data_IF_297278961181
#
_entry.id   IF_297278961181
#
_cell.length_a   1.000
_cell.length_b   1.000
_cell.length_c   1.000
_cell.angle_alpha   90.00
_cell.angle_beta   90.00
_cell.angle_gamma   90.00
#
_symmetry.space_group_name_H-M   'P 1'
#
loop_
_entity.id
_entity.type
_entity.pdbx_description
1 polymer ?
#
# COMPACT_ATOMS: atom_id res chain seq x y z
N UNK A 1 5.67 16.70 2.93
CA UNK A 1 6.25 15.72 1.58
C UNK A 1 5.29 14.87 0.61
N UNK A 2 3.65 14.62 1.53
CA UNK A 2 2.57 13.95 0.39
C UNK A 2 2.07 14.50 -0.51
N UNK A 3 2.43 16.20 -0.32
CA UNK A 3 1.44 17.13 -1.30
C UNK A 3 2.27 17.17 -2.51
N UNK A 4 3.78 17.24 -2.54
CA UNK A 4 5.06 17.08 -3.44
C UNK A 4 4.51 15.88 -4.03
N UNK A 5 4.55 14.70 -3.48
CA UNK A 5 4.22 13.61 -4.21
C UNK A 5 3.05 13.33 -5.25
N UNK A 6 1.80 13.65 -4.35
CA UNK A 6 0.99 14.22 -5.18
C UNK A 6 1.33 15.07 -6.64
N UNK A 7 1.87 16.38 -6.37
CA UNK A 7 2.03 17.04 -7.99
C UNK A 7 3.01 16.34 -8.59
N UNK A 8 3.90 15.37 -8.03
CA UNK A 8 4.32 14.60 -9.40
C UNK A 8 3.63 13.69 -9.62
N UNK A 9 2.69 12.49 -9.07
CA UNK A 9 1.58 11.77 -9.63
C UNK A 9 0.74 12.72 -10.25
N UNK A 10 0.17 13.49 -10.24
CA UNK A 10 -0.52 14.36 -11.07
C UNK A 10 0.10 15.43 -12.72
N UNK A 11 1.75 15.39 -12.17
CA UNK A 11 2.59 15.56 -13.72
C UNK A 11 2.35 14.44 -14.32
N UNK A 12 2.72 13.54 -14.20
CA UNK A 12 2.49 11.84 -14.71
C UNK A 12 1.02 12.01 -15.24
N UNK A 13 0.22 12.00 -14.54
CA UNK A 13 -1.37 11.70 -15.24
C UNK A 13 -1.03 12.76 -16.52
N UNK A 14 -0.74 13.78 -16.57
CA UNK A 14 -0.55 14.94 -17.59
C UNK A 14 -0.02 14.46 -18.57
N UNK A 15 1.33 14.03 -18.43
CA UNK A 15 2.41 13.85 -19.33
C UNK A 15 1.95 12.35 -20.20
N UNK A 16 1.27 11.74 -19.25
CA UNK A 16 0.82 10.01 -20.39
C UNK A 16 -0.59 10.37 -20.40
N UNK A 17 -1.18 11.50 -21.12
CA UNK A 17 -2.56 11.88 -21.62
C UNK A 17 -3.31 10.64 -20.69
N UNK A 18 -3.47 10.63 -19.59
CA UNK A 18 -4.40 9.52 -19.20
C UNK A 18 -6.08 10.25 -18.92
N UNK A 19 -6.76 9.26 -18.93
CA UNK A 19 -8.21 10.53 -19.03
C UNK A 19 -7.97 10.26 -17.06
N UNK A 20 -9.15 12.02 -16.92
CA UNK A 20 -9.66 12.69 -15.18
C UNK A 20 -10.05 11.21 -14.63
N UNK A 21 -9.45 11.42 -13.34
CA UNK A 21 -10.14 10.50 -12.75
C UNK A 21 -11.39 10.68 -12.67
N UNK A 22 -12.29 9.43 -12.89
CA UNK A 22 -13.71 9.16 -12.42
C UNK A 22 -14.41 9.87 -10.95
N UNK A 23 -14.84 10.68 -11.17
CA UNK A 23 -15.54 11.37 -9.99
C UNK A 23 -15.71 10.25 -8.88
N UNK A 24 -14.59 9.99 -7.76
CA UNK A 24 -15.54 9.38 -6.92
C UNK A 24 -15.75 10.39 -5.85
N UNK A 25 -17.14 10.23 -5.26
CA UNK A 25 -17.16 10.87 -4.06
C UNK A 25 -15.68 11.45 -3.13
N UNK A 26 -15.39 12.08 -3.00
CA UNK A 26 -14.41 12.67 -1.87
C UNK A 26 -13.93 12.18 -0.83
N UNK A 27 -15.18 11.39 0.24
CA UNK A 27 -15.59 10.87 1.46
C UNK A 27 -15.13 9.45 1.13
N UNK A 28 -15.71 9.29 -0.37
CA UNK A 28 -14.75 7.46 -0.30
C UNK A 28 -13.34 7.25 -0.45
N UNK A 29 -13.08 8.57 -1.38
CA UNK A 29 -11.49 8.78 -1.60
C UNK A 29 -10.72 8.49 -0.50
N UNK A 30 -11.28 9.83 0.51
CA UNK A 30 -10.65 9.77 1.81
C UNK A 30 -10.26 9.04 2.70
N UNK A 31 -11.71 8.16 2.95
CA UNK A 31 -11.73 6.81 3.49
C UNK A 31 -10.57 5.37 2.88
N UNK A 32 -10.51 5.57 1.97
CA UNK A 32 -9.84 4.82 1.06
C UNK A 32 -8.50 4.59 1.53
N UNK A 33 -8.14 6.10 1.64
CA UNK A 33 -6.67 6.80 1.86
C UNK A 33 -6.36 6.32 3.27
N UNK A 34 -7.04 6.91 4.20
CA UNK A 34 -7.15 6.47 5.44
C UNK A 34 -6.60 4.76 6.22
N UNK A 35 -7.68 4.24 5.16
CA UNK A 35 -7.96 2.81 5.27
C UNK A 35 -6.31 1.96 4.89
N UNK A 36 -5.89 2.90 3.16
CA UNK A 36 -4.54 2.61 3.65
C UNK A 36 -3.27 2.69 4.07
N UNK A 37 -3.34 3.70 4.70
CA UNK A 37 -2.64 4.12 5.71
C UNK A 37 -2.10 3.30 7.21
N UNK A 38 -3.47 3.00 7.42
CA UNK A 38 -3.77 2.28 8.72
C UNK A 38 -3.37 1.01 8.33
N UNK A 39 -3.75 -0.17 6.85
CA UNK A 39 -2.78 -0.81 6.56
C UNK A 39 -1.44 -1.20 6.80
N UNK A 40 -0.92 0.04 6.04
CA UNK A 40 0.06 0.21 5.82
C UNK A 40 1.38 0.08 6.96
N UNK A 41 0.32 0.89 8.34
CA UNK A 41 1.10 0.75 9.73
C UNK A 41 1.13 -0.45 10.60
N UNK A 42 0.07 -1.21 10.25
CA UNK A 42 -0.22 -2.63 10.64
C UNK A 42 0.32 -3.59 10.12
N UNK A 43 0.58 -3.44 8.09
CA UNK A 43 2.12 -4.31 7.64
C UNK A 43 3.21 -3.99 8.07
N UNK A 44 3.44 -2.80 8.84
CA UNK A 44 4.78 -2.63 9.21
C UNK A 44 5.04 -3.17 10.65
N UNK A 45 4.26 -3.12 11.47
CA UNK A 45 4.10 -4.04 12.89
C UNK A 45 4.47 -5.16 12.24
N UNK A 46 3.31 -5.99 11.51
CA UNK A 46 3.66 -7.05 10.96
C UNK A 46 4.90 -7.66 10.56
N UNK A 47 5.71 -7.07 9.91
CA UNK A 47 6.97 -6.95 9.24
C UNK A 47 7.99 -6.77 10.46
N UNK A 48 8.15 -6.21 11.75
CA UNK A 48 8.96 -5.97 12.91
C UNK A 48 8.72 -7.42 13.91
N UNK A 49 7.18 -7.74 13.31
CA UNK A 49 7.08 -8.94 14.58
C UNK A 49 7.61 -10.22 13.78
N UNK A 50 7.84 -9.98 12.41
CA UNK A 50 8.42 -11.48 11.68
C UNK A 50 9.83 -11.63 12.06
N UNK A 51 10.32 -10.46 12.75
CA UNK A 51 11.56 -10.59 13.52
C UNK A 51 12.08 -11.36 14.48
N UNK A 52 11.04 -11.55 14.95
CA UNK A 52 10.77 -12.41 16.89
C UNK A 52 10.79 -13.69 16.47
N UNK A 53 11.16 -14.21 14.89
CA UNK A 53 10.67 -15.51 14.72
C UNK A 53 12.43 -15.81 15.26
N UNK A 54 12.07 -17.15 15.66
CA UNK A 54 13.25 -17.97 16.14
C UNK A 54 14.45 -18.57 15.32
N UNK A 55 13.84 -18.54 13.92
CA UNK A 55 14.83 -18.80 12.24
C UNK A 55 15.61 -17.62 12.10
N UNK A 56 16.96 -17.40 11.96
CA UNK A 56 17.30 -15.74 11.59
C UNK A 56 16.96 -15.09 10.42
N UNK A 57 17.75 -16.61 9.25
CA UNK A 57 17.62 -16.36 7.79
C UNK A 57 16.09 -16.35 7.43
N UNK A 58 14.90 -16.62 7.91
CA UNK A 58 13.95 -17.24 7.44
C UNK A 58 13.11 -15.40 7.88
N UNK A 59 13.76 -15.08 9.06
CA UNK A 59 12.98 -13.56 9.58
C UNK A 59 13.43 -12.41 9.20
N UNK A 60 14.79 -12.91 8.42
CA UNK A 60 15.62 -11.73 8.17
C UNK A 60 15.09 -11.31 6.55
N UNK A 61 14.96 -12.58 5.66
CA UNK A 61 14.17 -12.91 4.54
C UNK A 61 12.42 -11.97 4.40
N UNK A 62 11.96 -12.57 5.34
CA UNK A 62 10.66 -12.30 5.74
C UNK A 62 10.28 -10.91 6.02
N UNK A 63 11.37 -9.98 7.03
CA UNK A 63 11.07 -8.71 7.35
C UNK A 63 11.02 -8.00 6.15
N UNK A 64 12.53 -8.46 5.06
CA UNK A 64 12.90 -7.61 3.86
C UNK A 64 11.95 -7.61 2.81
N UNK A 65 11.27 -8.54 2.52
CA UNK A 65 10.07 -8.98 1.60
C UNK A 65 8.33 -7.78 2.06
N UNK A 66 8.38 -7.57 3.67
CA UNK A 66 7.62 -6.93 3.81
C UNK A 66 7.81 -5.64 4.06
N UNK A 67 9.33 -5.00 3.65
CA UNK A 67 9.65 -4.12 3.63
C UNK A 67 9.14 -3.83 1.59
N UNK A 68 9.93 -4.42 1.07
CA UNK A 68 10.00 -4.23 -0.17
C UNK A 68 8.04 -4.02 -0.59
N UNK A 69 7.53 -4.93 -0.28
CA UNK A 69 5.86 -4.96 -0.18
C UNK A 69 5.60 -3.74 -0.22
N UNK A 70 5.81 -2.74 1.20
CA UNK A 70 5.41 -2.23 2.12
C UNK A 70 5.73 -0.27 1.31
N UNK A 71 6.85 -0.47 0.84
CA UNK A 71 7.40 0.47 -0.29
C UNK A 71 6.90 0.63 -1.90
N UNK A 72 6.69 -0.64 -2.02
CA UNK A 72 5.98 -0.66 -3.69
C UNK A 72 4.77 0.03 -3.24
N UNK A 73 3.48 -0.92 -1.99
CA UNK A 73 1.85 -0.77 -2.19
C UNK A 73 2.29 0.91 -2.23
N UNK A 74 2.91 2.06 -1.44
CA UNK A 74 3.19 3.35 -0.86
C UNK A 74 3.20 3.71 -2.36
N UNK A 75 4.00 3.46 -3.34
CA UNK A 75 4.71 3.84 -4.65
C UNK A 75 3.05 3.75 -5.63
N UNK A 76 2.90 2.99 -5.40
CA UNK A 76 1.40 2.29 -6.44
C UNK A 76 0.19 3.01 -5.31
N UNK A 77 0.07 3.40 -4.73
CA UNK A 77 -1.11 4.35 -4.06
C UNK A 77 -1.31 5.36 -4.79
N UNK A 78 -0.33 6.27 -4.97
CA UNK A 78 -0.30 6.89 -5.90
C UNK A 78 -1.18 7.37 -7.40
N UNK A 79 -0.92 6.02 -7.81
CA UNK A 79 -1.17 5.49 -9.08
C UNK A 79 -2.65 4.93 -9.50
N UNK A 80 -2.92 4.22 -8.13
CA UNK A 80 -4.45 3.49 -7.95
C UNK A 80 -5.21 4.94 -7.49
N UNK A 81 -4.74 5.55 -6.57
CA UNK A 81 -5.50 6.73 -6.42
C UNK A 81 -5.79 7.88 -7.39
N UNK A 82 -4.98 8.05 -8.16
CA UNK A 82 -5.49 8.69 -9.66
C UNK A 82 -6.16 8.02 -10.37
N UNK A 83 -6.14 6.92 -10.51
CA UNK A 83 -7.11 5.96 -11.43
C UNK A 83 -8.49 5.74 -10.25
N UNK A 84 -8.65 6.01 -8.99
CA UNK A 84 -9.92 5.94 -8.73
C UNK A 84 -10.17 4.23 -8.21
N UNK A 85 -9.06 3.74 -8.29
CA UNK A 85 -9.39 2.09 -7.69
C UNK A 85 -9.39 2.01 -6.69
N UNK A 86 -10.59 1.29 -6.55
CA UNK A 86 -11.13 1.14 -4.51
C UNK A 86 -9.74 0.06 -3.80
N UNK A 87 -9.72 0.22 -2.79
CA UNK A 87 -9.14 -0.16 -1.39
C UNK A 87 -8.74 -2.05 -2.00
N UNK A 88 -9.68 -2.38 -2.02
CA UNK A 88 -9.58 -4.08 -2.08
C UNK A 88 -8.84 -4.61 -2.96
N UNK A 89 -9.23 -3.56 -4.56
CA UNK A 89 -8.78 -4.21 -5.80
C UNK A 89 -7.25 -3.89 -6.14
N UNK A 90 -6.92 -2.82 -5.02
CA UNK A 90 -5.44 -2.46 -5.15
C UNK A 90 -4.63 -3.52 -4.38
N UNK A 91 -4.78 -4.61 -3.34
CA UNK A 91 -4.82 -5.19 -2.21
C UNK A 91 -3.98 -6.60 -3.29
N UNK A 92 -6.02 -6.97 -3.84
CA UNK A 92 -5.46 -8.71 -4.70
C UNK A 92 -4.45 -8.42 -5.76
N UNK A 93 -4.85 -6.81 -6.46
CA UNK A 93 -3.64 -6.77 -7.21
C UNK A 93 -2.31 -7.09 -6.83
N UNK A 94 -1.93 -6.31 -5.90
CA UNK A 94 -0.57 -6.88 -5.04
C UNK A 94 -0.42 -8.25 -4.75
N UNK A 95 -1.10 -8.91 -4.24
CA UNK A 95 -1.13 -10.15 -3.73
C UNK A 95 -0.89 -11.20 -4.70
N UNK A 96 -1.65 -10.67 -6.13
CA UNK A 96 -1.91 -11.81 -7.09
C UNK A 96 -0.48 -11.53 -7.23
N UNK A 97 0.47 -10.77 -7.78
CA UNK A 97 1.60 -10.34 -8.21
C UNK A 97 2.60 -9.91 -7.18
N UNK A 98 2.65 -10.56 -6.03
CA UNK A 98 3.83 -9.98 -5.24
C UNK A 98 4.95 -9.82 -5.51
N UNK A 99 5.60 -11.09 -6.41
CA UNK A 99 6.75 -11.33 -6.59
C UNK A 99 7.54 -9.88 -7.14
N UNK A 100 6.56 -9.71 -8.28
CA UNK A 100 6.43 -8.27 -8.96
C UNK A 100 6.97 -7.02 -8.52
N UNK A 101 5.88 -6.86 -7.12
CA UNK A 101 6.21 -5.91 -5.94
C UNK A 101 7.21 -6.15 -5.26
N UNK A 102 7.62 -6.90 -4.65
CA UNK A 102 8.99 -7.33 -3.45
C UNK A 102 10.12 -6.91 -4.76
N UNK A 103 9.97 -7.48 -6.50
CA UNK A 103 11.37 -6.60 -6.85
C UNK A 103 11.25 -5.67 -7.20
N UNK A 104 10.16 -4.79 -7.49
CA UNK A 104 9.62 -3.35 -7.30
C UNK A 104 10.50 -2.31 -6.17
N UNK A 105 9.84 -3.05 -5.15
CA UNK A 105 10.09 -2.48 -3.80
C UNK A 105 12.13 -2.74 -3.97
N UNK A 106 12.38 -3.45 -4.12
CA UNK A 106 13.83 -4.61 -3.62
C UNK A 106 14.74 -3.17 -3.69
N UNK A 107 14.84 -2.16 -4.71
CA UNK A 107 16.13 -1.57 -5.35
C UNK A 107 15.82 -0.46 -4.08
N UNK A 108 14.85 0.30 -4.11
CA UNK A 108 14.23 1.68 -3.02
C UNK A 108 14.60 1.15 -1.32
N UNK A 109 13.91 -0.45 -0.83
CA UNK A 109 14.29 -0.98 0.10
C UNK A 109 15.52 -0.83 0.63
N UNK A 110 16.55 -1.58 -0.75
CA UNK A 110 18.05 -1.80 -0.13
C UNK A 110 18.87 -0.49 -0.20
N UNK A 111 18.51 0.09 -0.84
CA UNK A 111 19.14 1.63 -1.04
C UNK A 111 19.19 2.58 0.44
N UNK A 112 18.04 2.11 1.15
CA UNK A 112 17.33 2.96 2.05
C UNK A 112 17.97 1.83 3.74
N UNK A 113 18.55 1.05 3.46
CA UNK A 113 18.96 -0.22 4.42
C UNK A 113 20.39 0.38 4.05
N UNK A 114 21.27 0.52 3.17
CA UNK A 114 22.90 0.95 3.18
C UNK A 114 23.28 1.48 4.20
N UNK A 115 22.79 2.73 4.62
CA UNK A 115 23.84 3.90 5.71
C UNK A 115 22.87 2.94 7.18
N UNK A 116 24.32 3.29 7.97
CA UNK A 116 23.60 2.57 9.34
C UNK A 116 23.32 4.06 10.39
N UNK A 117 22.98 5.28 9.76
CA UNK A 117 22.03 6.29 10.25
C UNK A 117 20.19 6.21 9.91
N UNK A 118 19.86 6.48 10.52
CA UNK A 118 18.30 6.18 10.20
C UNK A 118 17.61 7.65 9.65
N UNK A 119 18.40 8.78 9.64
CA UNK A 119 18.48 9.86 9.33
C UNK A 119 18.84 9.86 8.18
N UNK A 120 20.02 9.69 7.54
CA UNK A 120 20.45 9.22 5.94
C UNK A 120 19.53 7.89 4.85
N UNK A 121 18.81 7.13 6.23
CA UNK A 121 17.96 6.26 5.24
C UNK A 121 16.90 6.80 5.04
N UNK A 122 16.18 7.43 5.80
CA UNK A 122 15.15 8.26 6.01
C UNK A 122 15.43 9.35 4.66
N UNK A 123 16.57 10.39 4.32
CA UNK A 123 16.68 10.90 3.18
C UNK A 123 16.65 10.23 1.76
N UNK A 124 17.64 9.09 1.98
CA UNK A 124 17.77 8.48 0.78
C UNK A 124 16.00 7.74 -0.07
N UNK A 125 15.32 7.06 1.09
CA UNK A 125 14.27 6.99 0.85
C UNK A 125 13.47 8.51 0.11
N UNK A 126 13.62 9.45 0.82
CA UNK A 126 12.92 9.85 0.21
C UNK A 126 13.12 10.63 -0.83
N UNK A 127 14.21 10.85 -1.27
CA UNK A 127 14.62 10.95 -2.66
C UNK A 127 14.77 9.96 -3.66
N UNK A 128 14.43 8.59 -3.15
CA UNK A 128 14.12 8.04 -4.47
C UNK A 128 12.70 7.85 -4.40
N UNK A 129 11.75 7.77 -3.43
CA UNK A 129 10.45 7.66 -3.53
C UNK A 129 9.89 8.26 -4.52
N UNK A 130 10.25 9.67 -5.00
CA UNK A 130 9.36 10.44 -6.41
C UNK A 130 9.64 9.78 -7.57
N UNK A 131 10.54 9.02 -7.73
CA UNK A 131 11.75 8.32 -9.03
C UNK A 131 10.55 6.74 -9.40
N UNK A 132 10.60 6.54 -7.76
CA UNK A 132 9.60 4.99 -7.96
C UNK A 132 7.84 5.36 -8.01
N UNK A 133 7.46 6.41 -7.49
CA UNK A 133 6.29 7.11 -8.13
C UNK A 133 6.31 7.09 -9.99
N UNK A 134 6.77 7.89 -10.24
CA UNK A 134 7.51 8.24 -11.98
C UNK A 134 7.15 6.34 -12.42
N UNK A 135 7.67 5.54 -11.83
CA UNK A 135 8.37 4.32 -12.65
C UNK A 135 7.11 3.91 -12.02
N UNK A 136 6.46 3.46 -10.68
CA UNK A 136 4.93 2.85 -11.10
C UNK A 136 4.09 3.77 -11.82
N UNK A 137 3.96 4.60 -12.57
CA UNK A 137 3.38 4.94 -13.64
C UNK A 137 3.18 4.21 -14.79
N UNK A 138 4.66 4.32 -15.44
CA UNK A 138 5.08 3.31 -16.61
C UNK A 138 5.18 1.83 -16.45
N UNK A 139 5.07 1.34 -15.07
CA UNK A 139 4.99 -0.24 -14.76
C UNK A 139 3.91 -1.12 -15.23
N UNK A 140 4.26 -1.94 -16.10
CA UNK A 140 3.65 -2.65 -16.89
C UNK A 140 3.03 -4.01 -16.00
N UNK A 141 2.63 -3.46 -14.63
CA UNK A 141 2.40 -4.36 -13.24
C UNK A 141 1.19 -5.59 -14.18
N UNK A 142 0.03 -5.19 -15.05
CA UNK A 142 -0.92 -5.92 -15.63
C UNK A 142 -0.41 -6.98 -16.69
N UNK A 143 1.10 -6.96 -16.73
CA UNK A 143 1.73 -8.33 -17.97
C UNK A 143 1.20 -9.31 -17.49
N UNK A 144 0.48 -10.39 -18.07
CA UNK A 144 0.51 -11.82 -18.04
C UNK A 144 1.52 -12.49 -18.59
N UNK A 145 2.18 -13.11 -17.24
CA UNK A 145 3.86 -14.06 -17.70
C UNK A 145 2.94 -14.90 -18.21
N UNK A 146 2.76 -15.26 -19.73
CA UNK A 146 2.75 -16.21 -20.66
C UNK A 146 3.52 -17.73 -19.84
N UNK A 147 2.62 -18.58 -19.20
CA UNK A 147 2.74 -19.94 -18.92
C UNK A 147 3.11 -20.21 -17.65
N UNK A 148 3.64 -18.77 -16.54
CA UNK A 148 4.06 -19.37 -15.18
C UNK A 148 2.95 -18.91 -14.30
N UNK A 149 1.90 -19.41 -13.80
CA UNK A 149 1.06 -19.06 -12.89
C UNK A 149 1.58 -18.87 -11.29
N UNK A 150 2.16 -17.79 -10.91
CA UNK A 150 2.42 -17.42 -9.70
C UNK A 150 1.50 -17.76 -8.66
N UNK A 151 1.63 -18.66 -7.38
CA UNK A 151 0.77 -18.88 -6.30
C UNK A 151 0.49 -17.22 -5.66
N UNK A 152 -1.26 -17.22 -5.80
CA UNK A 152 -1.67 -15.73 -4.74
C UNK A 152 -1.20 -16.24 -3.09
N UNK A 153 -0.44 -15.58 -2.74
CA UNK A 153 -0.06 -15.28 -1.52
C UNK A 153 -0.79 -14.40 -0.92
N UNK A 154 -1.50 -14.27 0.28
CA UNK A 154 -2.44 -13.72 1.09
C UNK A 154 -1.39 -13.22 2.04
N UNK A 155 -0.45 -12.38 1.87
CA UNK A 155 0.70 -11.62 2.85
C UNK A 155 -0.02 -10.43 3.71
N UNK A 156 -0.67 -10.01 3.01
CA UNK A 156 -1.80 -8.37 4.16
C UNK A 156 -2.75 -9.33 4.86
N UNK A 157 -3.65 -10.45 4.20
CA UNK A 157 -4.39 -10.78 5.24
C UNK A 157 -4.92 -10.68 6.26
N UNK A 158 -3.56 -10.50 7.55
CA UNK A 158 -3.56 -10.39 8.91
C UNK A 158 -3.69 -8.90 9.05
N UNK A 159 -2.77 -8.34 7.55
CA UNK A 159 -3.45 -6.66 8.38
C UNK A 159 -4.49 -6.49 7.59
N UNK A 160 -4.96 -6.84 6.68
CA UNK A 160 -6.66 -6.65 6.72
C UNK A 160 -7.43 -6.85 7.58
N UNK A 161 -7.54 -8.08 8.39
CA UNK A 161 -8.24 -8.30 9.43
C UNK A 161 -8.53 -7.43 10.30
N UNK A 162 -7.10 -6.92 10.86
CA UNK A 162 -6.63 -5.52 11.88
C UNK A 162 -7.57 -4.68 11.69
N UNK A 163 -7.18 -4.02 10.72
CA UNK A 163 -7.53 -3.18 9.34
C UNK A 163 -8.75 -2.84 9.74
N UNK A 164 -9.67 -3.70 8.97
CA UNK A 164 -10.85 -4.48 9.62
C UNK A 164 -11.93 -4.19 10.56
N UNK A 165 -11.15 -4.55 11.47
CA UNK A 165 -11.61 -4.62 13.15
C UNK A 165 -11.56 -2.99 13.22
N UNK A 166 -10.37 -2.95 13.15
CA UNK A 166 -10.19 -1.66 13.85
C UNK A 166 -11.53 -0.29 12.74
N UNK A 167 -11.67 -0.35 11.49
CA UNK A 167 -12.30 0.07 11.06
C UNK A 167 -14.19 -0.25 11.61
N UNK A 168 -14.48 -1.69 11.95
CA UNK A 168 -15.07 -1.44 12.56
C UNK A 168 -15.68 -1.05 14.22
N UNK A 169 -14.18 -0.95 14.70
CA UNK A 169 -14.39 -0.71 15.95
C UNK A 169 -14.25 0.81 16.22
N UNK A 170 -13.85 1.55 15.25
CA UNK A 170 -13.88 2.57 15.08
C UNK A 170 -15.40 3.36 14.88
N UNK A 171 -16.33 2.37 13.97
CA UNK A 171 -17.41 3.08 13.86
C UNK A 171 -18.56 2.63 14.70
N UNK A 172 -18.34 1.57 15.66
CA UNK A 172 -18.93 1.40 16.65
C UNK A 172 -19.13 2.54 17.97
N UNK A 173 -17.42 3.19 17.60
CA UNK A 173 -17.35 4.22 18.99
C UNK A 173 -17.63 5.28 18.74
N UNK A 174 -17.99 5.66 16.93
CA UNK A 174 -18.24 6.95 16.74
C UNK A 174 -19.57 7.10 16.41
N UNK A 175 -20.18 5.77 16.10
CA UNK A 175 -21.86 5.82 15.76
C UNK A 175 -22.22 5.27 16.89
N UNK A 176 -22.78 5.83 17.93
CA UNK A 176 -24.05 5.66 19.13
C UNK A 176 -25.31 4.85 18.08
N UNK A 177 -25.72 3.60 18.88
CA UNK A 177 -26.61 3.17 18.20
C UNK A 177 -28.11 4.15 17.54
N UNK A 178 -27.87 4.50 15.96
CA UNK A 178 -28.78 5.12 15.87
C UNK A 178 -30.17 4.34 15.78
N UNK A 179 -31.21 4.51 16.83
CA UNK A 179 -32.67 3.78 16.30
C UNK A 179 -33.00 2.62 16.61
N UNK A 180 -33.11 2.61 17.89
CA UNK A 180 -34.58 1.10 18.33
C UNK A 180 -35.38 2.05 17.91
N UNK A 181 -36.08 2.69 16.79
CA UNK A 181 -37.07 2.97 17.27
C UNK A 181 -38.61 1.47 16.41
N UNK A 182 -39.41 1.65 17.86
CA UNK A 182 -40.34 0.64 17.12
C UNK A 182 -41.36 1.28 16.83
N UNK A 183 -41.79 0.24 15.45
CA UNK A 183 -43.06 0.81 14.84
C UNK A 183 -44.19 0.52 15.60
N UNK A 184 -44.51 1.90 15.25
CA UNK A 184 -45.75 2.42 15.22
C UNK A 184 -47.01 1.49 14.69
N UNK A 185 -47.58 0.50 14.96
CA UNK A 185 -48.63 0.14 14.58
C UNK A 185 -49.81 0.92 15.07
#
# INVERSE_FOLDING_TARGET
MALWFSDVSNACLRRLNYPPPQPLDIRVSAADSVVSVILGFVFLIQGLLMEWIPVPLLSTVASFVHVCLLNSMYCFEYFWSSRSVKFKSRINSIESRWTYFVGFGTPISLASSLSGSVVVNGCVFAMLFPFFIISSYKADWKRDYRGATIPKIRIFLPSVIITDFFSRLFKSLVLPSDNAMPKSD
#
